data_IF_144173426588
#
_entry.id   IF_144173426588
#
_cell.length_a   1.000
_cell.length_b   1.000
_cell.length_c   1.000
_cell.angle_alpha   90.00
_cell.angle_beta   90.00
_cell.angle_gamma   90.00
#
_symmetry.space_group_name_H-M   'P 1'
#
loop_
_entity.id
_entity.type
_entity.pdbx_description
1 polymer ?
#
# COMPACT_ATOMS: atom_id res chain seq x y z
N UNK A 1 10.41 -5.87 -0.06
CA UNK A 1 10.04 -4.41 -0.48
C UNK A 1 9.18 -3.65 0.43
N UNK A 2 8.18 -4.08 0.32
CA UNK A 2 6.82 -2.59 0.94
C UNK A 2 7.95 -2.31 2.72
N UNK A 3 8.33 -2.79 3.52
CA UNK A 3 9.01 -2.38 4.66
C UNK A 3 10.32 -1.30 4.32
N UNK A 4 11.36 -1.82 3.33
CA UNK A 4 12.05 -0.66 2.80
C UNK A 4 11.10 0.37 2.32
N UNK A 5 10.65 0.23 1.85
CA UNK A 5 9.66 1.54 1.12
C UNK A 5 9.22 2.73 2.01
N UNK A 6 8.15 1.59 3.31
CA UNK A 6 7.85 2.68 4.13
C UNK A 6 8.88 3.40 5.04
N UNK A 7 9.91 2.25 5.52
CA UNK A 7 11.29 2.88 6.08
C UNK A 7 11.95 4.03 5.53
N UNK A 8 12.05 4.15 4.02
CA UNK A 8 12.60 4.85 3.23
C UNK A 8 11.55 6.28 3.48
N UNK A 9 10.21 6.58 3.51
CA UNK A 9 9.39 6.79 3.63
C UNK A 9 9.48 7.76 4.68
N UNK A 10 9.66 7.42 5.87
CA UNK A 10 10.07 7.94 7.15
C UNK A 10 10.93 8.53 7.42
N UNK A 11 12.52 7.67 6.89
CA UNK A 11 13.51 8.49 6.47
C UNK A 11 13.88 9.80 6.05
N UNK A 12 12.85 10.05 4.72
CA UNK A 12 12.72 11.22 4.06
C UNK A 12 12.05 12.19 5.23
N UNK A 13 10.81 11.66 5.79
CA UNK A 13 9.88 12.46 6.64
C UNK A 13 10.74 13.03 7.55
N UNK A 14 11.36 12.12 8.14
CA UNK A 14 12.40 12.42 9.63
C UNK A 14 13.60 13.59 8.99
N UNK A 15 13.93 13.16 8.12
CA UNK A 15 15.24 13.83 7.23
C UNK A 15 14.68 15.58 7.27
N UNK A 16 13.77 15.54 6.43
CA UNK A 16 12.93 17.26 5.98
C UNK A 16 12.84 17.44 7.31
N UNK A 17 12.27 16.96 9.05
CA UNK A 17 11.85 17.58 10.39
C UNK A 17 13.10 17.78 10.59
N UNK A 18 14.16 17.28 10.73
CA UNK A 18 15.25 17.48 11.45
C UNK A 18 16.26 18.81 10.71
N UNK A 19 15.84 18.88 9.54
CA UNK A 19 16.65 20.15 8.70
C UNK A 19 15.85 21.33 8.74
N UNK A 20 14.13 20.90 9.26
CA UNK A 20 13.54 22.35 9.50
C UNK A 20 13.63 22.83 10.87
N UNK A 21 14.27 22.05 11.97
CA UNK A 21 14.49 22.19 13.45
C UNK A 21 15.97 22.64 13.84
N UNK A 22 16.63 21.53 13.51
CA UNK A 22 18.41 21.99 13.69
C UNK A 22 18.73 22.72 12.48
N UNK A 23 18.61 22.96 11.29
CA UNK A 23 18.95 23.54 9.94
C UNK A 23 20.11 22.35 9.64
N UNK A 24 20.07 21.17 9.71
CA UNK A 24 20.83 20.11 9.41
C UNK A 24 20.75 18.92 8.78
N UNK A 25 21.22 18.50 7.74
CA UNK A 25 20.77 17.08 7.00
C UNK A 25 21.48 16.14 7.98
N UNK A 26 20.58 14.47 8.05
CA UNK A 26 20.77 13.72 8.62
C UNK A 26 22.37 13.15 8.61
N UNK A 27 23.18 13.21 7.48
CA UNK A 27 24.73 13.48 7.57
C UNK A 27 25.52 14.07 8.05
N UNK A 28 24.80 14.95 8.86
CA UNK A 28 25.62 16.19 9.27
C UNK A 28 25.69 15.66 10.77
N UNK A 29 24.85 15.03 11.05
CA UNK A 29 24.38 14.89 12.70
C UNK A 29 25.17 13.47 13.05
N UNK A 30 25.90 13.83 14.53
CA UNK A 30 26.74 12.55 15.33
C UNK A 30 26.72 11.17 14.53
N UNK A 31 27.39 9.97 14.52
CA UNK A 31 27.04 8.90 14.70
C UNK A 31 26.15 8.32 15.28
N UNK A 32 26.40 8.58 16.57
CA UNK A 32 25.32 7.47 17.81
C UNK A 32 24.10 8.25 17.97
N UNK A 33 24.22 9.60 17.45
CA UNK A 33 22.42 9.83 17.07
C UNK A 33 21.86 9.76 16.04
N UNK A 34 22.40 9.33 14.84
CA UNK A 34 22.26 8.78 13.97
C UNK A 34 22.11 7.50 14.15
N UNK A 35 22.18 6.92 14.84
CA UNK A 35 21.93 5.22 14.83
C UNK A 35 20.43 5.17 15.69
N UNK A 36 20.51 5.98 16.74
CA UNK A 36 18.79 6.32 17.22
C UNK A 36 17.99 6.48 16.54
N UNK A 37 18.25 7.40 15.84
CA UNK A 37 17.25 8.12 14.93
C UNK A 37 16.92 6.90 13.63
N UNK A 38 18.17 6.26 13.09
CA UNK A 38 17.34 4.33 12.52
C UNK A 38 16.67 4.07 13.50
N UNK A 39 17.33 3.29 14.14
CA UNK A 39 16.32 2.49 15.22
C UNK A 39 14.85 3.05 15.74
N UNK A 40 15.13 4.53 15.91
CA UNK A 40 13.27 4.51 15.44
C UNK A 40 12.58 5.00 14.37
N UNK A 41 13.36 5.06 13.34
CA UNK A 41 12.30 4.54 11.72
C UNK A 41 12.20 3.17 11.28
N UNK A 42 13.48 2.05 12.19
CA UNK A 42 13.03 0.54 11.69
C UNK A 42 11.73 0.47 12.75
N UNK A 43 11.89 0.25 14.06
CA UNK A 43 10.87 0.90 15.01
C UNK A 43 9.39 1.00 14.65
N UNK A 44 9.16 2.10 14.32
CA UNK A 44 8.51 3.00 13.75
C UNK A 44 7.41 2.36 12.64
N UNK A 45 8.40 2.29 11.50
CA UNK A 45 8.11 1.55 10.38
C UNK A 45 7.00 0.06 10.51
N UNK A 46 7.23 -0.52 11.68
CA UNK A 46 6.55 -1.61 12.08
C UNK A 46 5.16 -1.88 12.50
N UNK A 47 5.27 -0.13 13.26
CA UNK A 47 3.71 0.22 13.85
C UNK A 47 2.85 0.93 13.08
N UNK A 48 3.18 1.47 11.85
CA UNK A 48 2.61 2.79 11.46
C UNK A 48 1.25 1.76 10.61
N UNK A 49 0.00 2.37 10.79
CA UNK A 49 -0.68 2.15 9.93
C UNK A 49 -0.74 2.12 8.78
N UNK A 50 -1.01 1.23 7.52
CA UNK A 50 -0.88 1.50 5.90
C UNK A 50 -1.88 1.36 5.55
N UNK A 51 -2.33 1.67 4.08
CA UNK A 51 -3.23 1.92 3.83
C UNK A 51 -2.37 1.53 1.71
N UNK A 52 -3.27 0.68 1.57
CA UNK A 52 -2.93 -0.21 -0.09
C UNK A 52 -4.16 -0.45 -0.69
N UNK A 53 -4.35 0.30 -2.06
CA UNK A 53 -4.81 0.03 -3.14
C UNK A 53 -4.05 -0.45 -4.09
N UNK A 54 -4.36 -1.64 -4.45
CA UNK A 54 -3.81 -2.59 -5.18
C UNK A 54 -4.88 -2.77 -6.86
N UNK A 55 -4.12 -2.09 -7.64
CA UNK A 55 -4.47 -1.98 -9.05
C UNK A 55 -4.06 -3.04 -9.90
N UNK A 56 -4.83 -4.08 -10.30
CA UNK A 56 -4.94 -4.90 -10.84
C UNK A 56 -5.02 -5.35 -12.24
N UNK A 57 -4.55 -5.57 -13.44
CA UNK A 57 -4.69 -5.72 -14.74
C UNK A 57 -5.49 -6.88 -14.74
N UNK A 58 -6.56 -7.21 -15.75
CA UNK A 58 -7.69 -7.76 -16.00
C UNK A 58 -7.57 -7.91 -17.29
N UNK A 59 -6.86 -7.15 -18.47
CA UNK A 59 -7.06 -7.52 -19.46
C UNK A 59 -6.70 -9.08 -20.18
N UNK A 60 -7.37 -8.91 -21.15
CA UNK A 60 -7.66 -10.41 -22.34
C UNK A 60 -5.57 -10.93 -22.12
N UNK A 61 -5.01 -9.97 -22.05
CA UNK A 61 -3.52 -10.57 -21.68
C UNK A 61 -2.74 -11.37 -20.79
N UNK A 62 -3.79 -11.06 -20.02
CA UNK A 62 -3.61 -11.64 -18.15
C UNK A 62 -4.09 -13.05 -18.08
N UNK A 63 -4.72 -13.41 -19.08
CA UNK A 63 -5.82 -14.95 -19.19
C UNK A 63 -4.50 -15.67 -18.53
N UNK A 64 -3.63 -16.13 -18.33
CA UNK A 64 -2.45 -17.30 -18.16
C UNK A 64 -1.79 -16.39 -16.82
N UNK A 65 -1.78 -15.54 -16.66
CA UNK A 65 -1.11 -14.61 -15.61
C UNK A 65 -2.34 -13.90 -14.45
N UNK A 66 -3.11 -14.22 -14.12
CA UNK A 66 -4.11 -13.60 -13.84
C UNK A 66 -4.28 -14.49 -12.30
N UNK A 67 -4.22 -15.95 -12.48
CA UNK A 67 -3.92 -16.34 -11.20
C UNK A 67 -2.36 -16.55 -10.61
N UNK A 68 -1.51 -16.76 -11.05
CA UNK A 68 -0.37 -16.12 -10.45
C UNK A 68 -0.42 -14.70 -9.16
N UNK A 69 -0.90 -13.71 -10.24
CA UNK A 69 -1.12 -12.36 -9.67
C UNK A 69 -2.14 -12.23 -8.62
N UNK A 70 -3.20 -13.73 -8.68
CA UNK A 70 -3.71 -13.57 -7.15
C UNK A 70 -3.63 -14.37 -6.27
N UNK A 71 -2.31 -15.37 -6.71
CA UNK A 71 -1.45 -15.70 -5.48
C UNK A 71 -0.84 -14.46 -4.69
N UNK A 72 0.22 -14.05 -5.94
CA UNK A 72 0.94 -12.67 -5.11
C UNK A 72 0.54 -11.84 -4.41
N UNK A 73 -0.99 -11.14 -4.25
CA UNK A 73 -1.80 -10.66 -3.94
C UNK A 73 -2.18 -11.19 -2.49
N UNK A 74 -2.37 -12.47 -2.52
CA UNK A 74 -2.62 -13.22 -1.55
C UNK A 74 -1.46 -13.68 -0.24
N UNK A 75 -0.63 -14.02 -1.03
CA UNK A 75 1.21 -13.71 -0.48
C UNK A 75 1.60 -12.46 0.22
N UNK A 76 1.32 -11.53 -0.63
CA UNK A 76 1.73 -10.07 0.21
C UNK A 76 0.76 -9.58 0.87
N UNK A 77 -0.45 -10.06 1.15
CA UNK A 77 -1.73 -9.72 2.44
C UNK A 77 -1.23 -10.46 3.73
N UNK A 78 -0.90 -11.83 3.64
CA UNK A 78 -0.34 -12.19 4.59
C UNK A 78 0.84 -11.99 5.13
N UNK A 79 1.90 -11.68 4.44
CA UNK A 79 2.81 -10.62 4.59
C UNK A 79 2.18 -9.33 5.28
N UNK A 80 1.71 -8.71 4.79
CA UNK A 80 1.54 -7.65 5.41
C UNK A 80 0.40 -7.66 7.16
N UNK A 81 -0.56 -9.20 7.38
CA UNK A 81 -0.81 -9.13 8.36
C UNK A 81 -0.34 -9.31 9.78
N UNK A 82 1.34 -9.93 9.30
CA UNK A 82 1.98 -10.33 10.31
C UNK A 82 2.62 -8.64 10.71
N UNK A 83 2.48 -7.70 10.35
CA UNK A 83 2.68 -6.10 11.21
C UNK A 83 2.43 -5.75 12.26
N UNK A 84 2.94 -4.97 12.96
CA UNK A 84 2.36 -4.92 14.54
C UNK A 84 1.07 -3.29 13.96
N UNK A 85 1.29 -2.63 12.91
CA UNK A 85 0.21 -1.70 12.50
C UNK A 85 -0.52 -2.24 11.73
N UNK A 86 -2.13 -1.88 11.84
CA UNK A 86 -3.19 -2.14 10.85
C UNK A 86 -2.74 -2.03 9.44
N UNK A 87 -3.05 -3.06 8.52
CA UNK A 87 -2.60 -3.03 7.13
C UNK A 87 -4.42 -2.71 6.48
N UNK A 88 -4.76 -2.29 5.86
CA UNK A 88 -6.13 -2.37 5.31
C UNK A 88 -5.90 -2.06 3.61
N UNK A 89 -6.52 -3.10 2.57
CA UNK A 89 -6.23 -3.10 1.37
C UNK A 89 -7.16 -3.34 0.60
N UNK A 90 -7.56 -2.42 -0.12
CA UNK A 90 -8.27 -2.40 -1.46
C UNK A 90 -8.44 -3.47 -2.26
N UNK A 91 -9.11 -3.97 -3.67
CA UNK A 91 -8.42 -4.22 -4.60
C UNK A 91 -9.23 -3.90 -5.82
N UNK A 92 -8.49 -3.13 -7.01
CA UNK A 92 -9.85 -2.46 -7.95
C UNK A 92 -9.18 -3.00 -8.95
N UNK A 93 -9.79 -3.79 -9.98
CA UNK A 93 -9.45 -4.19 -11.23
C UNK A 93 -9.67 -3.39 -12.07
N UNK A 94 -8.56 -3.60 -13.75
CA UNK A 94 -9.11 -3.00 -14.81
C UNK A 94 -9.14 -3.86 -15.93
N UNK A 95 -9.84 -4.06 -17.02
CA UNK A 95 -11.24 -3.14 -17.17
C UNK A 95 -12.09 -3.50 -15.80
N UNK A 96 -13.06 -3.01 -15.96
CA UNK A 96 -14.21 -3.29 -15.16
C UNK A 96 -15.20 -4.27 -16.01
N UNK A 97 -16.63 -4.99 -15.13
CA UNK A 97 -17.17 -5.72 -15.92
C UNK A 97 -18.47 -4.72 -16.75
N UNK A 98 -19.30 -5.31 -17.50
CA UNK A 98 -19.99 -4.90 -17.99
C UNK A 98 -19.65 -3.39 -18.99
N UNK A 99 -18.84 -3.62 -19.34
CA UNK A 99 -17.91 -2.31 -19.99
C UNK A 99 -17.31 -1.28 -19.13
N UNK A 100 -17.77 -1.40 -18.11
CA UNK A 100 -16.69 -0.42 -17.59
C UNK A 100 -15.73 -0.31 -17.31
N UNK A 101 -14.57 0.67 -17.53
CA UNK A 101 -13.45 1.09 -17.11
C UNK A 101 -12.77 0.49 -15.98
N UNK A 102 -13.37 0.68 -14.72
CA UNK A 102 -12.91 0.29 -13.15
C UNK A 102 -13.82 -0.70 -12.89
N UNK A 103 -13.59 -2.07 -11.80
CA UNK A 103 -14.14 -2.53 -11.06
C UNK A 103 -13.46 -2.36 -9.54
N UNK A 104 -14.31 -2.52 -8.57
CA UNK A 104 -14.09 -2.24 -7.10
C UNK A 104 -14.62 -3.66 -6.54
N UNK A 105 -13.39 -4.49 -6.65
CA UNK A 105 -13.65 -5.80 -6.40
C UNK A 105 -13.37 -6.42 -4.84
N UNK A 106 -12.80 -5.15 -4.11
CA UNK A 106 -13.05 -5.27 -2.51
C UNK A 106 -12.71 -3.73 -2.22
N UNK A 107 -13.08 -3.19 -1.44
CA UNK A 107 -13.00 -2.35 -0.52
C UNK A 107 -12.03 -2.45 0.41
N UNK A 108 -11.47 -1.15 1.41
CA UNK A 108 -10.64 -1.27 1.97
C UNK A 108 -11.04 -2.26 3.15
N UNK A 109 -9.93 -3.28 2.94
CA UNK A 109 -10.03 -3.97 4.73
C UNK A 109 -8.88 -4.68 4.89
N UNK A 110 -8.78 -5.70 6.37
CA UNK A 110 -7.63 -6.05 6.84
C UNK A 110 -7.75 -7.82 6.79
N UNK A 111 -9.45 -8.19 6.60
CA UNK A 111 -9.45 -9.46 6.58
C UNK A 111 -9.28 -9.88 5.07
N UNK A 112 -8.54 -11.03 5.10
CA UNK A 112 -7.28 -11.64 4.36
C UNK A 112 -8.82 -12.54 3.57
N UNK A 113 -9.39 -12.99 3.75
CA UNK A 113 -11.30 -13.98 3.68
C UNK A 113 -11.69 -12.62 2.58
N UNK A 114 -11.99 -11.59 3.30
CA UNK A 114 -12.80 -10.48 2.23
C UNK A 114 -12.14 -10.33 1.07
N UNK A 115 -11.04 -10.02 1.05
CA UNK A 115 -9.90 -10.17 -0.37
C UNK A 115 -10.14 -10.92 -1.15
N UNK A 116 -9.74 -12.20 -0.81
CA UNK A 116 -9.60 -13.29 -1.30
C UNK A 116 -10.82 -13.92 -2.18
N UNK A 117 -12.41 -13.70 -1.64
CA UNK A 117 -13.40 -13.34 -2.40
C UNK A 117 -13.56 -12.33 -3.36
N UNK A 118 -13.19 -11.31 -3.18
CA UNK A 118 -12.73 -10.17 -4.21
C UNK A 118 -11.77 -10.87 -5.02
N UNK A 119 -10.72 -11.45 -4.90
CA UNK A 119 -9.82 -12.23 -5.65
C UNK A 119 -10.61 -12.96 -6.46
N UNK A 120 -11.45 -13.99 -6.19
CA UNK A 120 -11.84 -14.96 -6.90
C UNK A 120 -12.99 -14.36 -8.24
N UNK A 121 -13.31 -12.94 -7.91
CA UNK A 121 -14.23 -12.60 -9.11
C UNK A 121 -14.18 -11.82 -10.32
N UNK A 122 -12.36 -12.03 -9.97
CA UNK A 122 -11.85 -11.44 -11.27
C UNK A 122 -11.78 -12.54 -12.02
N UNK A 123 -12.01 -11.59 -13.17
CA UNK A 123 -11.92 -12.81 -14.82
C UNK A 123 -10.59 -11.88 -15.74
N UNK A 124 -10.15 -12.16 -16.92
CA UNK A 124 -9.35 -11.80 -17.51
C UNK A 124 -10.29 -11.52 -19.35
N UNK A 125 -10.57 -10.72 -19.49
CA UNK A 125 -11.26 -10.05 -20.62
C UNK A 125 -11.06 -8.14 -21.18
N UNK A 126 -11.03 -7.94 -22.25
CA UNK A 126 -11.13 -6.51 -22.38
C UNK A 126 -9.54 -5.82 -22.58
N UNK A 127 -9.68 -4.63 -22.77
CA UNK A 127 -8.97 -3.85 -22.82
C UNK A 127 -7.74 -3.63 -21.57
N UNK A 128 -7.14 -1.85 -21.78
CA UNK A 128 -6.38 -2.08 -20.38
C UNK A 128 -6.46 -0.34 -20.12
N UNK A 129 -7.58 0.15 -19.58
CA UNK A 129 -7.74 1.35 -19.14
C UNK A 129 -6.62 1.76 -17.84
N UNK A 130 -5.37 1.41 -17.68
CA UNK A 130 -4.77 1.91 -16.47
C UNK A 130 -5.07 3.25 -16.39
N UNK A 131 -5.45 4.25 -16.56
CA UNK A 131 -5.47 5.79 -16.16
C UNK A 131 -6.43 6.22 -15.06
N UNK A 132 -7.83 5.58 -15.56
CA UNK A 132 -9.29 5.54 -14.92
C UNK A 132 -8.64 4.85 -14.11
N UNK A 133 -8.19 3.46 -13.51
CA UNK A 133 -7.95 2.46 -12.50
C UNK A 133 -7.10 3.39 -11.42
N UNK A 134 -5.69 4.17 -12.05
CA UNK A 134 -5.16 4.82 -10.78
C UNK A 134 -5.93 5.79 -10.25
N UNK A 135 -6.97 6.76 -10.89
CA UNK A 135 -7.60 7.61 -10.79
C UNK A 135 -8.63 7.29 -9.21
N UNK A 136 -9.50 6.18 -9.91
CA UNK A 136 -10.47 5.47 -8.74
C UNK A 136 -9.87 5.16 -7.60
N UNK A 137 -8.29 4.70 -7.46
CA UNK A 137 -7.68 4.04 -6.30
C UNK A 137 -7.44 5.15 -5.55
N UNK A 138 -6.92 6.17 -6.13
CA UNK A 138 -7.04 7.54 -5.41
C UNK A 138 -8.33 8.29 -4.61
N UNK A 139 -9.29 7.83 -5.65
CA UNK A 139 -10.34 8.60 -5.24
C UNK A 139 -10.97 7.77 -3.66
N UNK A 140 -10.75 6.37 -3.79
CA UNK A 140 -11.28 5.56 -2.81
C UNK A 140 -10.48 5.52 -1.46
N UNK A 141 -8.88 5.90 -1.74
CA UNK A 141 -7.98 5.83 -0.91
C UNK A 141 -8.43 7.66 0.17
N UNK A 142 -8.36 8.59 -1.11
CA UNK A 142 -8.80 10.20 0.23
C UNK A 142 -10.53 9.54 0.66
N UNK A 143 -11.66 8.69 0.57
CA UNK A 143 -12.59 8.17 0.64
C UNK A 143 -12.44 7.34 2.23
N UNK A 144 -11.52 6.89 2.47
CA UNK A 144 -10.97 5.80 3.92
C UNK A 144 -10.46 6.73 4.18
N UNK A 145 -10.31 8.14 4.21
CA UNK A 145 -9.41 8.83 5.25
C UNK A 145 -9.92 9.81 6.35
N UNK A 146 -10.65 8.27 7.22
CA UNK A 146 -10.55 8.82 8.95
C UNK A 146 -9.22 8.86 9.08
N UNK A 147 -8.90 9.97 10.02
CA UNK A 147 -7.11 10.81 10.37
C UNK A 147 -6.24 9.59 10.86
N UNK A 148 -5.22 9.49 10.13
CA UNK A 148 -3.74 9.23 10.38
C UNK A 148 -3.84 9.30 12.11
N UNK A 149 -4.51 8.47 12.87
CA UNK A 149 -3.86 8.91 14.55
C UNK A 149 -2.70 8.62 14.50
N UNK A 150 -1.60 9.00 14.84
CA UNK A 150 -0.24 8.72 15.76
C UNK A 150 -0.74 8.70 16.87
N UNK A 151 -0.47 7.07 17.61
CA UNK A 151 -0.37 7.09 18.87
C UNK A 151 0.94 7.10 19.54
N UNK A 152 0.92 8.23 19.88
CA UNK A 152 2.24 8.66 20.32
C UNK A 152 1.76 7.70 21.85
N UNK A 153 2.68 6.83 22.09
CA UNK A 153 3.09 6.03 23.47
C UNK A 153 3.99 7.33 24.00
#
# INVERSE_FOLDING_TARGET
MTQKTVNHTLECIVSRQLKTIIGQDMTNIEPKSRMKVVEFIENYGERVDLLYAIVLDTSKSMTNKLELAKSCITDLMEALSHRKGVSKVALISYPGDDSQSVGIACEFTSEISVLKEGLKLLKAGGGTPTGPAILSALELMLEDEAPAQAHYV
#
